data_IF_296657025383
#
_entry.id   IF_296657025383
#
_cell.length_a   1.000
_cell.length_b   1.000
_cell.length_c   1.000
_cell.angle_alpha   90.00
_cell.angle_beta   90.00
_cell.angle_gamma   90.00
#
_symmetry.space_group_name_H-M   'P 1'
#
loop_
_entity.id
_entity.type
_entity.pdbx_description
1 polymer ?
#
# COMPACT_ATOMS: atom_id res chain seq x y z
N UNK A 1 -9.33 -49.25 -5.15
CA UNK A 1 -9.11 -48.08 -4.06
C UNK A 1 -8.56 -46.60 -4.85
N UNK A 2 -9.53 -46.35 -5.77
CA UNK A 2 -8.83 -45.16 -6.61
C UNK A 2 -8.89 -44.14 -6.14
N UNK A 3 -7.31 -43.62 -5.82
CA UNK A 3 -7.08 -42.21 -5.47
C UNK A 3 -8.27 -41.42 -6.56
N UNK A 4 -8.42 -40.11 -5.65
CA UNK A 4 -9.44 -38.80 -6.35
C UNK A 4 -9.01 -38.31 -6.65
N UNK A 5 -7.50 -37.86 -7.19
CA UNK A 5 -6.92 -36.75 -7.64
C UNK A 5 -8.35 -35.48 -7.90
N UNK A 6 -8.34 -34.91 -7.06
CA UNK A 6 -9.05 -33.53 -7.24
C UNK A 6 -8.21 -32.99 -8.68
N UNK A 7 -9.38 -32.44 -9.24
CA UNK A 7 -8.74 -31.90 -10.53
C UNK A 7 -8.03 -30.94 -9.92
N UNK A 8 -6.38 -30.38 -10.24
CA UNK A 8 -5.89 -29.42 -10.18
C UNK A 8 -6.18 -28.47 -10.70
N UNK A 9 -6.18 -27.29 -9.43
CA UNK A 9 -7.38 -25.75 -10.04
C UNK A 9 -6.84 -25.14 -11.23
N UNK A 10 -7.59 -25.23 -11.90
CA UNK A 10 -7.22 -24.25 -13.61
C UNK A 10 -6.16 -22.97 -12.94
N UNK A 11 -5.55 -22.63 -14.11
CA UNK A 11 -4.34 -21.84 -13.89
C UNK A 11 -5.00 -20.22 -13.47
N UNK A 12 -4.64 -19.33 -12.93
CA UNK A 12 -5.23 -18.05 -12.88
C UNK A 12 -6.00 -17.52 -14.39
N UNK A 13 -4.79 -17.50 -15.24
CA UNK A 13 -5.24 -17.73 -16.76
C UNK A 13 -5.76 -18.17 -17.52
N UNK A 14 -6.43 -19.26 -17.63
CA UNK A 14 -7.50 -20.17 -17.68
C UNK A 14 -8.77 -19.61 -17.21
N UNK A 15 -8.96 -19.54 -15.70
CA UNK A 15 -10.02 -18.74 -14.98
C UNK A 15 -10.65 -17.58 -15.84
N UNK A 16 -9.52 -16.67 -15.77
CA UNK A 16 -10.01 -15.67 -16.24
C UNK A 16 -10.45 -15.51 -17.90
N UNK A 17 -9.58 -16.56 -18.57
CA UNK A 17 -10.17 -16.43 -19.72
C UNK A 17 -11.38 -17.28 -19.90
N UNK A 18 -11.59 -17.82 -19.02
CA UNK A 18 -12.92 -18.58 -19.23
C UNK A 18 -14.28 -17.90 -18.77
N UNK A 19 -13.94 -16.79 -17.87
CA UNK A 19 -15.01 -15.75 -17.15
C UNK A 19 -15.13 -14.97 -18.47
N UNK A 20 -14.05 -14.41 -18.96
CA UNK A 20 -13.78 -13.49 -19.99
C UNK A 20 -14.99 -13.34 -21.10
N UNK A 21 -14.63 -14.90 -21.60
CA UNK A 21 -15.37 -16.02 -22.49
C UNK A 21 -16.96 -15.96 -22.37
N UNK A 22 -17.22 -16.32 -21.31
CA UNK A 22 -19.11 -16.72 -20.56
C UNK A 22 -19.51 -14.75 -20.92
N UNK A 23 -18.85 -13.80 -19.87
CA UNK A 23 -19.34 -12.58 -19.27
C UNK A 23 -19.10 -11.42 -20.25
N UNK A 24 -18.42 -12.05 -21.01
CA UNK A 24 -17.62 -10.35 -21.74
C UNK A 24 -16.07 -9.79 -20.81
N UNK A 25 -15.91 -9.00 -21.58
CA UNK A 25 -13.99 -7.89 -21.44
C UNK A 25 -14.68 -7.61 -19.80
N UNK A 26 -13.79 -7.63 -18.24
CA UNK A 26 -13.63 -7.24 -17.20
C UNK A 26 -13.20 -5.96 -16.88
N UNK A 27 -13.75 -5.40 -15.98
CA UNK A 27 -12.66 -3.90 -15.44
C UNK A 27 -11.25 -4.61 -15.00
N UNK A 28 -10.61 -3.55 -15.70
CA UNK A 28 -8.80 -3.59 -14.90
C UNK A 28 -9.14 -3.85 -13.24
N UNK A 29 -9.89 -3.54 -12.41
CA UNK A 29 -9.88 -3.12 -11.43
C UNK A 29 -10.30 -5.07 -10.87
N UNK A 30 -11.28 -5.83 -11.49
CA UNK A 30 -11.56 -7.12 -11.32
C UNK A 30 -10.28 -8.34 -12.03
N UNK A 31 -9.29 -7.30 -12.79
CA UNK A 31 -8.35 -8.40 -13.68
C UNK A 31 -7.13 -8.32 -12.56
N UNK A 32 -6.69 -6.77 -12.12
CA UNK A 32 -5.80 -6.86 -11.22
C UNK A 32 -6.27 -7.70 -9.45
N UNK A 33 -7.29 -7.28 -8.82
CA UNK A 33 -7.45 -8.00 -8.00
C UNK A 33 -7.40 -9.34 -7.72
N UNK A 34 -7.75 -10.10 -9.09
CA UNK A 34 -7.56 -11.35 -9.21
C UNK A 34 -6.66 -11.93 -9.70
N UNK A 35 -5.30 -11.55 -10.25
CA UNK A 35 -4.13 -11.33 -10.36
C UNK A 35 -3.40 -10.93 -9.17
N UNK A 36 -3.18 -10.06 -7.99
CA UNK A 36 -2.61 -9.76 -7.19
C UNK A 36 -2.98 -10.89 -5.93
N UNK A 37 -4.29 -10.82 -5.64
CA UNK A 37 -4.69 -12.51 -4.75
C UNK A 37 -4.06 -13.53 -5.33
N UNK A 38 -4.09 -13.57 -6.56
CA UNK A 38 -3.06 -15.07 -6.94
C UNK A 38 -1.58 -15.22 -6.79
N UNK A 39 -1.33 -13.64 -7.11
CA UNK A 39 0.62 -13.40 -6.44
C UNK A 39 1.02 -13.82 -5.08
N UNK A 40 -0.08 -12.96 -4.04
CA UNK A 40 0.18 -12.82 -2.80
C UNK A 40 0.01 -14.54 -2.56
N UNK A 41 -0.70 -15.27 -2.46
CA UNK A 41 -1.30 -16.21 -2.29
C UNK A 41 -0.51 -17.78 -2.32
N UNK A 42 0.72 -17.32 -3.93
CA UNK A 42 1.21 -18.70 -3.75
C UNK A 42 2.75 -18.14 -3.87
N UNK A 43 3.30 -16.79 -3.41
CA UNK A 43 4.83 -17.30 -2.93
C UNK A 43 5.18 -15.85 -2.30
N UNK A 44 6.38 -16.03 -1.58
CA UNK A 44 7.07 -14.64 -0.99
C UNK A 44 7.89 -13.88 -2.01
N UNK A 45 7.01 -12.75 -2.31
CA UNK A 45 7.41 -11.68 -3.28
C UNK A 45 8.54 -10.89 -2.93
N UNK A 46 8.95 -10.94 -1.42
CA UNK A 46 9.79 -9.83 -1.07
C UNK A 46 11.41 -9.83 -0.85
N UNK A 47 12.04 -9.24 -1.21
CA UNK A 47 13.71 -9.05 -0.79
C UNK A 47 14.18 -9.49 -2.14
N UNK A 48 15.73 -8.77 -2.49
CA UNK A 48 16.80 -9.44 -2.65
C UNK A 48 16.71 -10.60 -4.17
N UNK A 49 16.00 -11.62 -3.90
CA UNK A 49 15.64 -12.34 -4.62
C UNK A 49 14.33 -12.76 -4.50
N UNK A 50 13.49 -11.45 -4.60
CA UNK A 50 11.97 -11.51 -4.74
C UNK A 50 11.96 -10.08 -5.73
N UNK A 51 10.53 -9.96 -5.97
CA UNK A 51 10.26 -8.95 -7.33
C UNK A 51 10.90 -7.76 -7.42
N UNK A 52 10.57 -7.26 -5.62
CA UNK A 52 10.76 -6.22 -5.24
C UNK A 52 11.66 -5.45 -4.08
N UNK A 53 12.03 -4.19 -3.60
CA UNK A 53 12.74 -3.74 -2.64
C UNK A 53 11.94 -3.32 -1.94
N UNK A 54 11.38 -2.63 -0.72
CA UNK A 54 10.36 -2.25 -0.10
C UNK A 54 11.53 -1.18 0.67
N UNK A 55 11.15 -0.08 1.11
CA UNK A 55 11.49 0.41 2.13
C UNK A 55 12.44 -0.51 3.48
N UNK A 56 11.28 -1.04 3.99
CA UNK A 56 11.51 -2.28 5.07
C UNK A 56 12.72 -2.60 5.14
N UNK A 57 12.67 -3.24 3.67
CA UNK A 57 13.49 -4.11 3.12
C UNK A 57 14.94 -3.55 2.82
N UNK A 58 15.34 -2.48 2.60
CA UNK A 58 16.61 -1.23 2.75
C UNK A 58 17.44 -1.35 3.83
N UNK A 59 16.64 -1.18 4.95
CA UNK A 59 17.33 -0.37 5.52
C UNK A 59 16.42 -0.19 7.52
N UNK A 60 17.18 -1.32 8.14
CA UNK A 60 15.88 -0.96 10.01
C UNK A 60 16.14 0.48 10.03
N UNK A 61 16.80 1.61 9.36
CA UNK A 61 16.47 2.59 9.61
C UNK A 61 14.84 3.51 9.22
N UNK A 62 14.52 2.92 8.21
CA UNK A 62 13.26 3.01 8.01
C UNK A 62 11.86 2.60 8.75
N UNK A 63 12.09 1.14 9.52
CA UNK A 63 10.73 0.38 10.46
C UNK A 63 11.19 1.40 11.83
N UNK A 64 12.44 1.76 11.74
CA UNK A 64 12.57 2.11 13.25
C UNK A 64 12.15 4.19 13.78
N UNK A 65 12.34 4.88 12.55
CA UNK A 65 11.38 6.29 12.35
C UNK A 65 10.39 6.17 12.15
N UNK A 66 10.07 5.03 11.26
CA UNK A 66 8.36 4.89 11.36
C UNK A 66 7.31 4.84 12.96
N UNK A 67 7.96 3.68 13.25
CA UNK A 67 7.56 3.01 14.48
C UNK A 67 7.95 4.36 15.53
N UNK A 68 9.01 4.94 15.86
CA UNK A 68 9.11 6.09 16.75
C UNK A 68 8.32 7.29 16.49
N UNK A 69 8.19 7.69 14.88
CA UNK A 69 7.24 8.65 14.49
C UNK A 69 5.74 8.63 15.27
N UNK A 70 5.45 7.19 15.28
CA UNK A 70 3.96 6.33 15.75
C UNK A 70 3.94 6.59 17.61
N UNK A 71 4.70 6.12 18.06
CA UNK A 71 5.33 6.03 19.49
C UNK A 71 5.47 7.74 20.12
N UNK A 72 6.32 8.28 19.49
CA UNK A 72 6.16 10.16 19.97
C UNK A 72 4.22 10.84 19.62
N UNK A 73 3.66 10.20 18.65
CA UNK A 73 2.37 10.57 18.54
C UNK A 73 1.98 9.98 19.87
N UNK A 74 1.69 8.65 20.00
CA UNK A 74 1.24 8.25 21.09
C UNK A 74 1.11 9.08 22.69
N UNK A 75 2.66 8.96 22.51
CA UNK A 75 3.11 9.68 23.90
C UNK A 75 2.63 11.30 24.46
N UNK A 76 2.38 12.21 22.91
CA UNK A 76 1.65 13.29 23.35
C UNK A 76 0.37 13.35 22.97
N UNK A 77 -0.13 12.19 22.62
CA UNK A 77 -1.92 12.07 22.93
C UNK A 77 -2.06 11.58 24.36
N UNK A 78 -1.10 11.43 25.53
CA UNK A 78 -1.22 11.03 26.78
C UNK A 78 -1.41 10.05 26.82
N UNK A 79 -0.47 8.84 26.29
CA UNK A 79 -0.44 7.90 26.11
C UNK A 79 -1.49 6.95 26.91
N UNK A 80 -2.35 6.48 26.09
CA UNK A 80 -3.55 5.71 25.71
C UNK A 80 -2.96 4.54 25.70
N UNK A 81 -4.26 3.65 26.43
CA UNK A 81 -4.04 2.25 25.60
C UNK A 81 -4.35 2.17 24.42
N UNK A 82 -3.64 1.88 23.53
CA UNK A 82 -3.96 2.03 22.07
C UNK A 82 -3.24 0.16 21.49
N UNK A 83 -3.66 -0.08 20.07
CA UNK A 83 -3.11 -1.18 19.36
C UNK A 83 -2.22 -0.56 18.55
N UNK A 84 -1.27 -1.29 17.71
CA UNK A 84 -0.63 -1.19 16.71
C UNK A 84 -0.96 -1.95 15.48
N UNK A 85 -1.06 -1.30 14.53
CA UNK A 85 -1.79 -1.95 13.13
C UNK A 85 -1.03 -2.06 12.12
N UNK A 86 -0.65 -3.00 11.13
CA UNK A 86 0.01 -2.72 10.35
C UNK A 86 -0.93 -3.70 8.98
N UNK A 87 -0.94 -2.99 7.72
CA UNK A 87 -1.71 -2.88 6.87
C UNK A 87 -0.92 -3.55 5.51
N UNK A 88 -1.05 -4.75 5.31
CA UNK A 88 -0.12 -5.11 4.11
C UNK A 88 1.15 -5.69 5.02
N UNK A 89 1.57 -6.17 5.81
CA UNK A 89 3.01 -5.84 6.30
C UNK A 89 3.98 -7.22 5.68
N UNK A 90 3.59 -7.35 4.62
CA UNK A 90 4.60 -8.28 3.66
C UNK A 90 5.36 -9.42 4.63
N UNK A 91 7.01 -8.86 4.56
CA UNK A 91 7.48 -9.82 5.62
C UNK A 91 7.36 -9.71 7.20
N UNK A 92 6.81 -8.93 7.36
CA UNK A 92 6.31 -7.89 8.91
C UNK A 92 8.32 -8.00 9.64
N UNK A 93 8.63 -7.31 8.45
CA UNK A 93 10.07 -6.17 8.48
C UNK A 93 10.10 -4.93 9.25
N UNK A 94 8.93 -4.06 8.95
CA UNK A 94 9.02 -3.17 9.21
C UNK A 94 8.34 -3.11 11.04
N UNK A 95 7.22 -4.07 11.31
CA UNK A 95 7.01 -4.47 12.29
C UNK A 95 7.90 -4.72 13.09
N UNK A 96 8.83 -5.54 13.00
CA UNK A 96 10.05 -6.29 14.07
C UNK A 96 11.08 -4.45 14.29
N UNK A 97 10.98 -3.83 13.34
CA UNK A 97 12.18 -2.92 13.71
C UNK A 97 10.93 -1.10 14.57
N UNK A 98 9.90 -1.47 14.38
CA UNK A 98 9.26 -0.93 14.54
C UNK A 98 8.80 -0.65 16.09
N UNK A 99 8.57 -2.58 16.47
CA UNK A 99 8.22 -2.39 17.69
C UNK A 99 9.46 -2.29 18.79
N UNK A 100 10.56 -2.76 17.87
CA UNK A 100 12.07 -2.72 18.63
C UNK A 100 11.86 -0.92 19.44
N UNK A 101 11.80 -0.59 18.30
CA UNK A 101 12.39 0.90 18.38
C UNK A 101 10.92 1.66 19.43
N UNK A 102 9.50 1.35 19.46
CA UNK A 102 8.61 1.37 19.85
C UNK A 102 8.85 1.62 21.51
N UNK A 103 9.10 0.02 21.45
CA UNK A 103 9.75 -0.69 22.69
C UNK A 103 10.37 0.22 24.09
N UNK A 104 11.31 0.86 23.42
CA UNK A 104 12.33 1.86 24.01
C UNK A 104 12.48 2.93 24.38
N UNK A 105 10.72 3.78 23.59
CA UNK A 105 10.23 4.67 23.93
C UNK A 105 8.79 4.42 24.80
N UNK A 106 8.82 2.88 25.26
CA UNK A 106 8.14 2.61 26.23
C UNK A 106 6.95 2.47 25.80
N UNK A 107 6.59 1.98 24.27
CA UNK A 107 5.23 1.99 23.71
C UNK A 107 5.19 0.47 23.23
N UNK A 108 4.60 -0.88 24.07
CA UNK A 108 4.57 -1.88 23.48
C UNK A 108 3.14 -2.72 23.29
N UNK A 109 2.28 -1.53 22.82
CA UNK A 109 1.01 -2.05 22.64
C UNK A 109 0.49 -3.87 21.70
N UNK A 110 -0.71 -4.35 22.12
CA UNK A 110 -1.20 -5.38 20.93
C UNK A 110 -1.11 -5.05 19.47
N UNK A 111 -0.82 -6.11 18.89
CA UNK A 111 -0.30 -5.84 17.55
C UNK A 111 -1.24 -6.83 16.59
N UNK A 112 -1.38 -5.66 15.50
CA UNK A 112 -2.72 -6.10 14.90
C UNK A 112 -1.78 -5.99 13.11
N UNK A 113 -2.00 -7.62 12.46
CA UNK A 113 -1.76 -7.39 10.85
C UNK A 113 -3.15 -7.49 9.98
N UNK A 114 -3.37 -6.69 9.31
CA UNK A 114 -4.04 -6.78 7.77
C UNK A 114 -3.58 -7.40 7.01
N UNK A 115 -3.79 -8.73 6.77
CA UNK A 115 -2.61 -9.56 5.27
C UNK A 115 -3.99 -10.67 5.11
N UNK A 116 -3.67 -10.84 3.87
CA UNK A 116 -5.21 -12.40 3.31
C UNK A 116 -4.50 -13.40 3.09
N UNK A 117 -3.06 -13.01 2.28
CA UNK A 117 -2.21 -14.26 2.41
C UNK A 117 -1.46 -15.19 3.26
N UNK A 118 -2.20 -16.77 3.25
CA UNK A 118 -1.48 -17.58 4.11
C UNK A 118 -0.07 -17.86 4.30
N UNK A 119 0.53 -17.20 3.53
CA UNK A 119 2.17 -17.89 3.39
C UNK A 119 2.77 -16.33 4.14
N UNK A 120 2.66 -15.04 3.70
CA UNK A 120 2.81 -14.12 4.58
C UNK A 120 2.28 -14.07 6.14
N UNK A 121 1.11 -14.87 6.08
CA UNK A 121 0.56 -14.68 7.78
C UNK A 121 1.86 -15.64 8.69
N UNK A 122 2.22 -16.75 7.71
CA UNK A 122 2.77 -17.22 8.72
C UNK A 122 4.56 -17.12 8.46
N UNK A 123 5.11 -16.74 7.69
CA UNK A 123 6.15 -15.92 8.02
C UNK A 123 6.06 -14.71 8.78
N UNK A 124 4.87 -13.72 8.98
CA UNK A 124 5.04 -12.81 10.12
C UNK A 124 4.86 -13.15 11.37
N UNK A 125 4.07 -14.42 11.57
CA UNK A 125 3.74 -15.25 12.60
C UNK A 125 4.80 -15.98 13.76
N UNK A 126 6.22 -16.04 12.57
CA UNK A 126 7.24 -16.34 12.75
C UNK A 126 7.95 -14.87 13.59
N UNK A 127 8.25 -14.28 13.12
CA UNK A 127 8.59 -12.73 13.52
C UNK A 127 8.05 -12.18 14.47
N UNK A 128 6.88 -12.37 14.42
CA UNK A 128 5.86 -11.32 15.06
C UNK A 128 5.04 -12.29 15.85
N UNK A 129 5.32 -13.21 17.14
CA UNK A 129 4.55 -14.26 17.73
C UNK A 129 3.28 -13.69 17.86
N UNK A 130 3.02 -12.69 18.44
CA UNK A 130 1.97 -11.69 19.58
C UNK A 130 1.27 -11.29 18.56
N UNK A 131 1.21 -10.89 17.11
CA UNK A 131 0.25 -10.59 16.01
C UNK A 131 -0.89 -11.21 16.28
N UNK A 132 -2.22 -10.35 16.06
CA UNK A 132 -3.56 -11.28 15.71
C UNK A 132 -3.81 -11.07 14.06
N UNK A 133 -4.47 -11.72 13.50
CA UNK A 133 -4.58 -10.97 11.50
C UNK A 133 -5.81 -11.10 11.39
N UNK A 134 -6.00 -10.35 10.70
CA UNK A 134 -7.56 -9.70 9.98
C UNK A 134 -7.59 -10.13 8.60
N UNK A 135 -8.41 -10.40 8.36
CA UNK A 135 -8.34 -10.54 7.03
C UNK A 135 -8.94 -8.85 6.19
N UNK A 136 -9.69 -7.99 7.26
CA UNK A 136 -9.55 -6.62 6.58
C UNK A 136 -9.90 -5.63 7.61
N UNK A 137 -10.00 -4.61 7.51
CA UNK A 137 -9.88 -3.48 8.53
C UNK A 137 -11.10 -3.13 9.34
N UNK A 138 -12.30 -3.76 8.70
CA UNK A 138 -13.74 -3.73 9.56
C UNK A 138 -13.60 -4.47 10.94
N UNK A 139 -12.56 -5.63 10.98
CA UNK A 139 -12.55 -6.79 11.99
C UNK A 139 -11.32 -6.22 13.30
N UNK A 140 -10.87 -5.12 12.48
CA UNK A 140 -9.96 -4.28 14.06
C UNK A 140 -10.73 -4.10 15.03
N UNK A 141 -9.93 -4.17 15.97
CA UNK A 141 -10.80 -3.88 17.45
C UNK A 141 -11.26 -2.56 17.87
N UNK A 142 -12.45 -2.31 18.32
CA UNK A 142 -13.42 -1.47 18.30
C UNK A 142 -12.91 -0.53 19.73
N UNK A 143 -11.93 -1.15 20.67
CA UNK A 143 -12.20 -0.68 22.08
C UNK A 143 -11.07 0.31 22.42
N UNK A 144 -10.43 0.60 21.55
CA UNK A 144 -9.15 1.83 21.96
C UNK A 144 -8.09 2.42 20.57
N UNK A 145 -7.36 3.17 20.48
CA UNK A 145 -7.06 3.82 19.84
C UNK A 145 -6.25 2.68 19.04
N UNK A 146 -6.01 3.34 17.36
CA UNK A 146 -5.48 2.77 16.38
C UNK A 146 -4.60 3.48 16.09
N UNK A 147 -3.37 2.93 16.28
CA UNK A 147 -2.15 3.14 15.51
C UNK A 147 -1.68 2.51 14.26
N UNK A 148 -1.95 3.06 13.24
CA UNK A 148 -2.00 2.33 12.01
C UNK A 148 -0.44 2.86 11.20
N UNK A 149 -0.21 1.70 10.29
CA UNK A 149 1.05 1.73 9.39
C UNK A 149 0.80 0.99 7.92
N UNK A 150 0.67 2.20 7.17
CA UNK A 150 0.52 1.32 5.39
C UNK A 150 1.61 1.48 4.77
N UNK A 151 2.22 0.65 4.85
CA UNK A 151 3.44 1.16 3.68
C UNK A 151 3.52 0.20 2.65
N UNK A 152 3.32 0.78 1.41
CA UNK A 152 3.31 0.39 -0.21
C UNK A 152 1.78 -0.59 -0.03
N UNK A 153 0.61 -0.06 0.45
CA UNK A 153 -0.46 -0.95 0.42
C UNK A 153 -1.50 -0.83 -0.43
N UNK A 154 -1.14 0.62 -0.82
CA UNK A 154 -2.51 1.48 -1.70
C UNK A 154 -2.35 1.18 -2.40
N UNK A 155 -1.23 1.37 -3.17
CA UNK A 155 -0.28 0.97 -4.43
C UNK A 155 -0.95 -0.53 -5.32
N UNK A 156 -0.98 -1.82 -4.21
CA UNK A 156 -1.69 -3.01 -4.97
C UNK A 156 -3.04 -2.77 -4.63
N UNK A 157 -3.69 -1.90 -4.63
CA UNK A 157 -5.18 -1.90 -4.83
C UNK A 157 -5.67 -2.02 -5.83
N UNK A 158 -7.08 -2.19 -5.90
CA UNK A 158 -7.41 -2.35 -7.48
C UNK A 158 -7.76 -0.41 -7.66
N UNK A 159 -7.14 -0.38 -9.00
CA UNK A 159 -7.82 0.45 -9.63
C UNK A 159 -8.50 0.22 -11.16
N UNK A 160 -9.75 1.21 -11.28
CA UNK A 160 -10.22 0.91 -12.55
C UNK A 160 -9.60 2.19 -13.72
N UNK A 161 -9.56 2.54 -14.84
CA UNK A 161 -8.53 2.78 -15.86
C UNK A 161 -9.88 3.48 -16.67
N UNK A 162 -9.97 4.62 -16.67
CA UNK A 162 -11.45 5.64 -17.65
C UNK A 162 -10.10 5.87 -18.70
N UNK A 163 -10.05 5.62 -20.10
CA UNK A 163 -9.51 6.23 -21.38
C UNK A 163 -10.50 7.11 -22.34
N UNK A 164 -9.60 8.40 -22.46
CA UNK A 164 -10.18 9.39 -22.96
C UNK A 164 -9.91 9.27 -25.02
N UNK A 165 -11.29 9.00 -25.25
CA UNK A 165 -11.42 9.22 -26.80
C UNK A 165 -11.99 10.03 -27.44
N UNK A 166 -13.14 9.75 -28.43
CA UNK A 166 -14.10 10.74 -28.85
C UNK A 166 -14.72 10.93 -27.37
N UNK A 167 -14.92 10.07 -26.64
CA UNK A 167 -15.68 10.13 -25.29
C UNK A 167 -15.06 9.41 -24.08
N UNK A 168 -15.27 9.58 -22.91
CA UNK A 168 -14.76 8.75 -21.85
C UNK A 168 -15.08 7.49 -21.63
N UNK A 169 -14.43 6.66 -21.67
CA UNK A 169 -14.69 5.31 -21.69
C UNK A 169 -13.76 4.28 -20.43
N UNK A 170 -14.89 3.27 -19.89
CA UNK A 170 -13.92 2.26 -19.33
C UNK A 170 -12.94 1.49 -19.94
N UNK A 171 -11.57 1.65 -19.37
CA UNK A 171 -11.14 0.63 -19.89
C UNK A 171 -11.59 -0.83 -19.85
N UNK A 172 -11.50 -1.87 -20.11
CA UNK A 172 -11.81 -3.66 -19.93
C UNK A 172 -10.48 -4.35 -20.17
N UNK A 173 -10.76 -5.25 -19.92
CA UNK A 173 -9.54 -6.43 -20.19
C UNK A 173 -10.81 -7.79 -21.19
N UNK A 174 -10.12 -7.33 -22.16
CA UNK A 174 -10.44 -8.91 -23.34
C UNK A 174 -9.87 -10.16 -23.21
N UNK A 175 -10.15 -11.23 -23.40
CA UNK A 175 -9.16 -12.52 -23.60
C UNK A 175 -9.59 -12.60 -25.11
N UNK A 176 -8.44 -13.60 -25.42
CA UNK A 176 -8.59 -14.45 -26.65
C UNK A 176 -7.24 -15.44 -26.28
N UNK A 177 -7.65 -17.14 -26.57
CA UNK A 177 -7.03 -18.03 -26.61
C UNK A 177 -5.79 -17.62 -24.90
N UNK A 178 -6.03 -17.32 -24.13
CA UNK A 178 -5.41 -16.46 -23.06
C UNK A 178 -4.43 -15.60 -23.40
N UNK A 179 -4.65 -14.58 -24.29
CA UNK A 179 -3.96 -13.46 -24.35
C UNK A 179 -5.22 -12.66 -23.99
N UNK A 180 -4.36 -11.83 -23.05
CA UNK A 180 -5.49 -10.66 -22.14
C UNK A 180 -5.22 -9.35 -22.91
N UNK A 181 -5.91 -8.50 -23.38
CA UNK A 181 -5.66 -7.11 -23.99
C UNK A 181 -6.75 -5.96 -23.10
N UNK A 182 -5.97 -4.82 -23.40
CA UNK A 182 -6.80 -3.51 -23.04
C UNK A 182 -7.53 -3.38 -23.55
N UNK A 183 -9.05 -3.16 -23.57
CA UNK A 183 -9.82 -2.73 -24.69
C UNK A 183 -10.97 -1.17 -24.52
N UNK A 184 -10.95 -0.48 -24.88
CA UNK A 184 -11.85 0.55 -24.84
C UNK A 184 -13.78 -0.27 -24.56
N UNK A 185 -14.20 0.59 -23.44
CA UNK A 185 -15.35 -0.30 -23.14
C UNK A 185 -16.60 0.86 -23.27
N UNK A 186 -17.61 0.80 -22.78
CA UNK A 186 -18.80 1.79 -22.60
C UNK A 186 -18.19 3.09 -21.79
N UNK A 187 -18.90 4.04 -23.01
CA UNK A 187 -18.70 5.35 -22.56
C UNK A 187 -19.26 5.33 -20.69
N UNK A 188 -18.64 6.69 -20.05
CA UNK A 188 -19.07 7.18 -19.14
C UNK A 188 -19.38 8.51 -18.55
N UNK A 189 -20.21 8.61 -18.27
CA UNK A 189 -20.69 10.04 -17.84
C UNK A 189 -19.92 10.62 -17.56
N UNK A 190 -19.34 12.15 -17.99
CA UNK A 190 -18.96 13.42 -17.63
C UNK A 190 -18.98 13.40 -16.12
N UNK A 191 -20.40 13.69 -14.86
CA UNK A 191 -20.41 13.53 -14.35
C UNK A 191 -18.91 13.13 -13.01
N UNK A 192 -18.87 11.76 -13.62
CA UNK A 192 -17.67 10.92 -12.86
C UNK A 192 -16.37 11.54 -12.77
N UNK A 193 -16.12 11.82 -14.37
CA UNK A 193 -14.98 12.74 -14.53
C UNK A 193 -14.71 14.21 -14.09
N UNK A 194 -13.54 14.39 -13.10
CA UNK A 194 -13.22 15.49 -12.05
C UNK A 194 -13.30 16.77 -13.47
N UNK A 195 -13.91 18.05 -12.89
CA UNK A 195 -14.35 18.49 -13.92
C UNK A 195 -12.93 19.81 -14.87
N UNK A 196 -12.08 19.47 -13.84
CA UNK A 196 -10.63 19.99 -14.88
C UNK A 196 -9.84 18.97 -16.10
N UNK A 197 -10.64 18.23 -15.96
CA UNK A 197 -10.14 16.75 -16.82
C UNK A 197 -11.03 16.30 -17.73
N UNK A 198 -12.23 16.83 -17.88
CA UNK A 198 -13.64 16.52 -18.72
C UNK A 198 -12.75 16.32 -20.63
N UNK A 199 -12.25 17.75 -20.64
CA UNK A 199 -11.86 17.87 -22.12
C UNK A 199 -10.14 17.78 -22.37
N UNK A 200 -9.59 16.73 -21.34
CA UNK A 200 -8.33 16.11 -21.00
C UNK A 200 -7.98 15.74 -23.07
N UNK A 201 -7.00 15.54 -23.43
CA UNK A 201 -6.74 15.28 -24.78
C UNK A 201 -7.25 13.69 -25.44
N UNK A 202 -7.40 13.24 -26.21
CA UNK A 202 -7.39 11.45 -26.60
C UNK A 202 -6.12 10.94 -26.21
N UNK A 203 -6.15 9.81 -25.55
CA UNK A 203 -5.09 8.93 -24.68
C UNK A 203 -5.01 9.26 -23.26
N UNK A 204 -5.11 10.29 -22.66
CA UNK A 204 -5.38 10.20 -21.68
C UNK A 204 -5.76 9.48 -20.62
N UNK A 205 -5.38 8.49 -19.47
CA UNK A 205 -5.73 8.02 -19.12
C UNK A 205 -6.37 8.57 -17.52
N UNK A 206 -7.26 8.25 -16.61
CA UNK A 206 -7.36 8.32 -15.43
C UNK A 206 -8.06 6.84 -14.57
N UNK A 207 -7.23 7.11 -13.54
CA UNK A 207 -7.22 6.08 -12.65
C UNK A 207 -7.93 6.27 -11.46
N UNK A 208 -8.99 5.43 -11.07
CA UNK A 208 -9.99 5.70 -10.30
C UNK A 208 -10.24 4.60 -8.97
N UNK A 209 -9.25 4.39 -7.90
CA UNK A 209 -9.32 3.58 -6.78
C UNK A 209 -10.42 3.62 -5.98
N UNK A 210 -11.73 3.03 -6.30
CA UNK A 210 -12.71 2.94 -5.40
C UNK A 210 -12.14 2.07 -3.68
N UNK A 211 -11.68 0.76 -4.19
CA UNK A 211 -11.25 0.18 -3.04
C UNK A 211 -10.12 0.98 -1.79
N UNK A 212 -9.33 1.70 -2.70
CA UNK A 212 -8.36 2.49 -1.86
C UNK A 212 -9.15 3.91 -1.08
N UNK A 213 -10.44 4.20 -1.51
CA UNK A 213 -11.46 5.15 -1.02
C UNK A 213 -11.76 4.53 0.09
N UNK A 214 -12.41 3.41 -0.28
CA UNK A 214 -13.61 2.39 0.86
C UNK A 214 -12.75 1.92 1.97
N UNK A 215 -10.99 1.62 1.93
CA UNK A 215 -10.61 1.26 3.10
C UNK A 215 -10.25 2.51 3.84
N UNK A 216 -9.88 3.89 3.19
CA UNK A 216 -9.30 4.75 3.63
C UNK A 216 -11.04 5.59 4.61
N UNK A 217 -11.65 5.33 3.97
CA UNK A 217 -13.05 5.79 4.88
C UNK A 217 -13.46 5.46 5.77
N UNK A 218 -12.75 3.62 5.82
CA UNK A 218 -13.43 2.66 6.90
C UNK A 218 -12.63 3.15 8.05
N UNK A 219 -11.33 3.05 8.04
CA UNK A 219 -10.06 3.71 8.37
C UNK A 219 -10.27 5.01 9.52
N UNK A 220 -10.48 6.10 8.40
CA UNK A 220 -10.56 7.37 8.95
C UNK A 220 -12.28 7.47 9.71
N UNK A 221 -13.28 6.43 9.35
CA UNK A 221 -14.10 6.52 9.86
C UNK A 221 -13.97 6.05 11.83
N UNK A 222 -13.61 5.35 11.76
CA UNK A 222 -12.71 4.41 13.14
C UNK A 222 -11.69 5.05 14.05
N UNK A 223 -10.96 5.88 13.09
CA UNK A 223 -10.03 6.57 14.00
C UNK A 223 -10.42 7.53 14.51
N UNK A 224 -11.95 8.52 13.96
CA UNK A 224 -12.39 9.45 14.00
C UNK A 224 -13.35 9.03 15.49
N UNK A 225 -13.67 8.12 15.11
CA UNK A 225 -14.46 7.43 16.42
C UNK A 225 -13.80 7.43 17.72
N UNK A 226 -12.73 6.49 17.81
CA UNK A 226 -12.16 6.02 18.74
C UNK A 226 -10.76 6.22 19.57
N UNK A 227 -10.31 7.35 18.07
CA UNK A 227 -9.21 7.98 18.61
C UNK A 227 -7.97 6.91 17.56
N UNK A 228 -7.04 7.75 17.68
CA UNK A 228 -5.89 7.24 17.23
C UNK A 228 -5.24 7.64 15.72
N UNK A 229 -4.19 7.34 14.64
CA UNK A 229 -3.65 8.36 13.66
C UNK A 229 -3.04 6.85 12.83
N UNK A 230 -3.46 6.95 11.64
CA UNK A 230 -2.25 6.51 10.68
C UNK A 230 -1.31 7.22 9.90
N UNK A 231 -0.09 6.58 9.65
CA UNK A 231 0.35 6.71 8.55
C UNK A 231 0.69 6.07 7.21
N UNK A 232 0.36 6.42 6.14
CA UNK A 232 0.55 5.64 4.57
C UNK A 232 1.93 6.40 3.88
N UNK A 233 2.72 5.85 3.52
CA UNK A 233 3.51 5.64 2.74
C UNK A 233 3.33 4.66 1.61
N UNK A 234 3.37 6.17 0.38
CA UNK A 234 2.87 4.88 -0.93
C UNK A 234 3.88 5.93 -1.81
N UNK A 235 4.44 5.35 -3.19
CA UNK A 235 4.75 6.26 -4.25
C UNK A 235 3.28 6.72 -4.70
N UNK A 236 3.08 8.06 -5.24
CA UNK A 236 2.35 8.22 -5.96
C UNK A 236 1.76 9.93 -6.64
N UNK A 237 0.71 10.96 -6.45
CA UNK A 237 1.12 12.20 -7.44
C UNK A 237 -0.25 12.93 -6.44
N UNK A 238 -0.62 13.85 -6.21
CA UNK A 238 -1.81 14.97 -6.30
C UNK A 238 -2.14 15.49 -7.41
N UNK A 239 -4.13 15.21 -7.25
CA UNK A 239 -4.43 15.04 -8.28
C UNK A 239 -5.48 16.30 -8.70
N UNK A 240 -5.93 16.67 -9.15
CA UNK A 240 -6.84 15.52 -10.40
C UNK A 240 -5.66 15.71 -11.34
N UNK A 241 -5.36 14.38 -11.89
CA UNK A 241 -4.10 14.18 -12.83
C UNK A 241 -4.77 13.11 -13.63
N UNK A 242 -4.26 13.00 -15.11
CA UNK A 242 -4.24 11.97 -15.85
C UNK A 242 -2.48 11.28 -16.21
N UNK A 243 -3.00 9.52 -16.27
CA UNK A 243 -1.62 9.31 -16.37
C UNK A 243 -2.15 7.74 -16.21
N UNK A 244 -1.44 6.25 -17.03
CA UNK A 244 -1.61 5.35 -16.97
C UNK A 244 -0.52 4.76 -15.63
N UNK A 245 -0.84 4.88 -14.93
CA UNK A 245 0.64 4.15 -13.78
C UNK A 245 0.54 2.61 -13.38
N UNK A 246 -1.01 1.91 -13.68
CA UNK A 246 -0.64 0.57 -13.68
C UNK A 246 0.55 -0.03 -14.43
N UNK A 247 1.29 -1.00 -13.51
CA UNK A 247 2.41 -1.59 -13.83
C UNK A 247 2.51 -2.86 -13.27
N UNK A 248 3.15 -3.48 -14.36
CA UNK A 248 3.86 -4.54 -13.35
C UNK A 248 5.35 -4.71 -12.85
N UNK A 249 5.66 -5.74 -12.36
CA UNK A 249 7.37 -5.60 -12.02
C UNK A 249 7.23 -6.58 -11.98
N UNK A 250 8.44 -7.05 -12.68
CA UNK A 250 9.15 -8.36 -12.95
C UNK A 250 10.85 -8.79 -12.36
N UNK A 251 11.13 -9.18 -11.61
CA UNK A 251 13.06 -9.19 -11.54
C UNK A 251 13.19 -7.33 -11.43
N UNK A 252 12.85 -6.62 -10.60
CA UNK A 252 13.46 -5.21 -11.00
C UNK A 252 13.10 -4.79 -12.35
N UNK A 253 12.40 -5.01 -13.84
CA UNK A 253 12.03 -4.84 -14.74
C UNK A 253 10.62 -4.65 -15.08
N UNK A 254 9.93 -3.45 -15.45
CA UNK A 254 8.54 -2.94 -16.19
C UNK A 254 8.60 -4.48 -17.03
N UNK A 255 7.14 -5.25 -16.45
CA UNK A 255 6.75 -5.66 -17.47
C UNK A 255 5.14 -5.20 -17.91
N UNK A 256 4.75 -6.08 -19.11
CA UNK A 256 2.99 -5.63 -19.74
C UNK A 256 2.18 -6.13 -18.49
N UNK A 257 1.54 -5.25 -17.71
CA UNK A 257 0.47 -5.81 -16.85
C UNK A 257 -0.26 -7.00 -17.36
N UNK A 258 -0.54 -7.07 -18.79
CA UNK A 258 -1.61 -7.63 -19.19
C UNK A 258 -1.31 -9.04 -19.74
N UNK A 259 -0.24 -9.26 -19.28
CA UNK A 259 0.83 -10.57 -19.63
C UNK A 259 0.91 -11.43 -18.16
N UNK A 260 0.56 -12.67 -18.09
CA UNK A 260 0.57 -13.73 -17.35
C UNK A 260 0.25 -13.31 -16.26
N UNK A 261 -1.23 -13.21 -15.57
CA UNK A 261 -1.92 -12.68 -14.61
C UNK A 261 -1.74 -13.68 -13.52
N UNK A 262 -1.24 -13.06 -12.24
CA UNK A 262 -0.84 -13.67 -11.45
C UNK A 262 0.93 -14.01 -11.14
N UNK A 263 1.74 -14.04 -11.68
CA UNK A 263 2.60 -14.33 -12.11
C UNK A 263 3.49 -13.23 -11.59
N UNK A 264 2.81 -11.80 -12.30
CA UNK A 264 3.66 -10.58 -11.40
C UNK A 264 2.49 -9.83 -10.60
N UNK A 265 3.01 -8.99 -9.64
CA UNK A 265 2.54 -8.07 -8.88
C UNK A 265 2.28 -6.56 -9.63
N UNK A 266 1.07 -6.35 -9.60
CA UNK A 266 0.42 -5.26 -10.20
C UNK A 266 0.37 -4.12 -8.92
N UNK A 267 0.89 -3.30 -9.06
CA UNK A 267 0.56 -1.37 -9.14
C UNK A 267 0.10 -0.62 -9.68
N UNK A 268 -0.23 0.51 -9.28
CA UNK A 268 -0.35 1.78 -9.35
C UNK A 268 -0.07 3.02 -8.56
N UNK A 269 0.30 4.42 -9.21
CA UNK A 269 0.38 5.04 -8.38
C UNK A 269 -0.78 5.74 -7.32
N UNK A 270 -0.45 5.84 -6.24
CA UNK A 270 -1.20 6.69 -5.46
C UNK A 270 -1.74 7.82 -5.57
N UNK A 271 -3.17 7.96 -5.80
CA UNK A 271 -3.61 9.91 -5.73
C UNK A 271 -3.77 10.22 -4.19
N UNK A 272 -2.76 10.88 -3.75
CA UNK A 272 -3.02 11.13 -1.88
C UNK A 272 -4.00 12.29 -1.59
N UNK A 273 -4.72 13.10 -2.95
CA UNK A 273 -5.78 14.51 -2.71
C UNK A 273 -6.60 13.57 -2.56
N UNK A 274 -7.17 12.30 -3.28
CA UNK A 274 -8.11 11.48 -3.34
C UNK A 274 -8.29 10.63 -1.79
N UNK A 275 -6.97 10.28 -1.48
CA UNK A 275 -6.70 9.79 -0.32
C UNK A 275 -7.00 10.52 0.94
N UNK A 276 -6.49 11.56 1.00
CA UNK A 276 -6.88 12.91 1.92
C UNK A 276 -8.02 13.27 1.56
N UNK A 277 -8.62 13.35 0.80
CA UNK A 277 -10.20 13.97 0.84
C UNK A 277 -11.03 12.82 1.00
N UNK A 278 -10.83 11.35 0.94
CA UNK A 278 -11.69 10.45 1.92
C UNK A 278 -11.26 10.29 3.25
N UNK A 279 -10.04 10.39 3.85
CA UNK A 279 -10.28 10.52 5.16
C UNK A 279 -10.91 11.75 5.65
N UNK A 280 -10.91 12.73 4.99
CA UNK A 280 -11.61 13.92 5.90
C UNK A 280 -13.38 14.25 5.65
N UNK A 281 -13.39 13.34 4.44
CA UNK A 281 -14.85 13.23 4.53
C UNK A 281 -15.62 12.40 5.34
N UNK A 282 -14.89 11.14 6.50
CA UNK A 282 -14.89 10.39 7.30
C UNK A 282 -14.98 11.41 8.77
N UNK A 283 -14.47 12.41 8.84
CA UNK A 283 -14.73 12.98 9.76
C UNK A 283 -13.01 13.10 10.73
N UNK A 284 -11.21 12.68 9.78
CA UNK A 284 -10.72 12.59 10.27
C UNK A 284 -9.96 13.75 9.80
N UNK A 285 -8.68 14.23 10.30
CA UNK A 285 -7.85 15.68 10.13
C UNK A 285 -6.72 14.60 8.83
N UNK A 286 -6.78 15.17 7.77
CA UNK A 286 -5.70 14.94 6.93
C UNK A 286 -4.50 15.84 7.25
N UNK A 287 -3.21 15.14 6.95
CA UNK A 287 -1.59 15.98 6.61
C UNK A 287 -1.23 15.40 5.51
N UNK A 288 0.09 16.38 5.00
CA UNK A 288 0.37 16.23 3.98
C UNK A 288 -0.15 15.68 3.13
N UNK A 289 0.03 15.18 1.82
CA UNK A 289 0.89 14.51 1.62
C UNK A 289 2.62 15.42 1.90
N UNK A 290 3.88 14.79 2.41
CA UNK A 290 4.81 15.39 2.03
C UNK A 290 5.77 14.35 1.52
N UNK A 291 6.83 14.47 0.93
CA UNK A 291 7.84 13.71 0.38
C UNK A 291 8.54 13.04 1.32
N UNK A 292 8.69 11.56 1.34
CA UNK A 292 9.41 10.28 2.32
C UNK A 292 10.93 11.03 2.58
N UNK A 293 11.38 11.24 1.80
CA UNK A 293 13.02 11.93 2.10
C UNK A 293 12.66 13.29 3.15
N UNK A 294 12.01 14.04 3.02
CA UNK A 294 11.84 15.35 4.12
C UNK A 294 11.34 14.32 5.11
N UNK A 295 10.43 13.75 5.00
CA UNK A 295 9.95 13.39 6.28
C UNK A 295 10.79 12.44 7.04
N UNK A 296 11.74 12.05 6.34
CA UNK A 296 12.33 10.84 7.19
C UNK A 296 13.76 11.81 7.34
N UNK A 297 13.82 12.60 6.79
CA UNK A 297 15.08 13.79 7.46
C UNK A 297 14.70 14.59 8.41
N UNK A 298 13.18 15.40 8.73
CA UNK A 298 12.90 15.95 9.88
C UNK A 298 12.75 14.70 11.24
N UNK A 299 12.62 13.23 10.74
CA UNK A 299 12.76 12.20 12.06
C UNK A 299 13.81 12.06 12.27
N UNK A 300 14.84 12.32 12.05
CA UNK A 300 16.34 12.62 11.92
C UNK A 300 16.80 11.37 11.86
N UNK A 301 16.88 10.85 10.34
CA UNK A 301 17.37 9.35 9.59
C UNK A 301 18.58 9.86 9.92
N UNK A 302 19.16 11.28 9.40
CA UNK A 302 21.19 11.45 9.60
C UNK A 302 21.58 10.79 10.67
N UNK A 303 20.93 11.45 11.89
CA UNK A 303 21.46 10.93 13.04
C UNK A 303 21.57 9.54 13.32
N UNK A 304 20.42 8.97 13.12
CA UNK A 304 19.89 7.22 13.02
C UNK A 304 21.49 6.66 12.18
N UNK A 305 20.96 6.80 11.15
CA UNK A 305 22.77 6.77 10.11
C UNK A 305 23.84 6.91 10.93
N UNK A 306 24.39 7.96 11.04
CA UNK A 306 25.61 8.07 11.71
C UNK A 306 25.69 7.23 12.99
N UNK A 307 24.45 7.33 13.60
CA UNK A 307 24.72 6.33 15.12
C UNK A 307 24.87 5.30 14.84
N UNK A 308 24.28 4.33 13.78
CA UNK A 308 24.69 2.69 13.20
C UNK A 308 25.54 2.48 12.63
N UNK A 309 26.24 3.87 11.78
CA UNK A 309 27.72 3.48 11.35
C UNK A 309 29.11 3.85 12.44
N UNK A 310 28.89 4.84 13.30
CA UNK A 310 29.42 4.27 14.52
C UNK A 310 29.70 2.79 15.21
N UNK A 311 28.46 2.31 15.78
CA UNK A 311 28.22 1.36 16.08
C UNK A 311 28.78 -0.37 15.33
N UNK A 312 28.83 -0.17 14.42
CA UNK A 312 28.94 -1.17 13.05
C UNK A 312 30.30 -0.34 12.05
N UNK A 313 31.02 0.04 12.27
CA UNK A 313 31.97 0.79 11.22
C UNK A 313 32.20 -0.26 10.01
N UNK A 314 32.09 -1.42 9.92
CA UNK A 314 32.05 -2.31 8.99
C UNK A 314 30.68 -2.08 8.12
N UNK A 315 30.21 -1.83 8.43
CA UNK A 315 28.86 -1.60 7.46
C UNK A 315 28.51 0.09 7.44
N UNK A 316 29.34 1.04 7.66
CA UNK A 316 29.50 2.44 7.39
C UNK A 316 29.06 2.49 6.26
N UNK A 317 29.71 2.24 4.86
CA UNK A 317 29.15 2.88 3.73
C UNK A 317 27.91 2.09 3.31
N UNK A 318 27.88 1.13 3.38
CA UNK A 318 26.22 0.30 3.14
C UNK A 318 24.85 1.23 3.69
N UNK A 319 25.14 1.40 5.07
CA UNK A 319 24.33 2.36 6.02
C UNK A 319 24.30 3.48 5.17
N UNK A 320 24.97 4.33 4.90
CA UNK A 320 25.27 5.80 4.22
C UNK A 320 24.23 5.09 2.54
N UNK A 321 24.79 4.39 2.05
CA UNK A 321 23.63 4.11 0.92
C UNK A 321 22.84 4.08 0.97
N UNK A 322 22.27 3.02 2.10
CA UNK A 322 20.98 2.61 2.54
C UNK A 322 19.75 4.38 2.74
N UNK A 323 20.44 5.24 3.64
CA UNK A 323 19.88 6.33 3.42
C UNK A 323 20.04 6.97 2.06
N UNK A 324 21.07 6.85 1.62
CA UNK A 324 21.14 7.77 0.13
C UNK A 324 19.75 7.28 -0.49
N UNK A 325 19.22 5.81 -0.44
CA UNK A 325 18.86 5.36 -1.60
C UNK A 325 16.99 5.38 -0.66
N UNK A 326 16.39 5.90 0.39
CA UNK A 326 15.44 5.92 1.03
C UNK A 326 15.42 7.41 1.05
N UNK A 327 16.41 8.73 1.09
CA UNK A 327 15.84 9.92 0.75
C UNK A 327 15.78 10.70 -0.41
N UNK A 328 16.95 10.21 -0.96
CA UNK A 328 17.21 10.69 -2.88
C UNK A 328 16.62 10.13 -3.66
N UNK A 329 16.62 8.88 -3.48
CA UNK A 329 16.25 7.80 -5.19
C UNK A 329 14.63 7.65 -4.38
N UNK A 330 13.97 7.56 -3.95
CA UNK A 330 13.00 6.84 -3.26
C UNK A 330 12.14 8.19 -2.86
N UNK A 331 12.98 9.05 -2.46
CA UNK A 331 12.57 10.19 -1.46
C UNK A 331 11.49 11.54 -2.16
N UNK A 332 11.29 11.28 -3.30
CA UNK A 332 10.88 12.43 -3.94
C UNK A 332 9.37 11.39 -4.59
N UNK A 333 9.70 10.43 -4.77
CA UNK A 333 8.82 9.10 -5.26
C UNK A 333 7.81 8.99 -4.40
N UNK A 334 8.15 8.56 -3.28
CA UNK A 334 7.00 8.44 -2.51
C UNK A 334 6.50 9.15 -1.16
N UNK A 335 5.75 9.45 -1.18
CA UNK A 335 4.95 10.27 -0.30
C UNK A 335 4.60 9.20 0.99
N UNK A 336 4.59 10.79 2.05
CA UNK A 336 3.66 10.09 3.08
C UNK A 336 2.37 10.77 3.82
N UNK A 337 1.49 10.30 3.98
CA UNK A 337 0.01 11.03 4.24
C UNK A 337 0.00 10.76 5.97
N UNK A 338 -0.38 11.28 6.43
CA UNK A 338 -0.85 11.05 7.78
C UNK A 338 -2.78 11.44 8.09
N UNK A 339 -2.69 10.66 8.99
CA UNK A 339 -4.62 10.74 9.47
C UNK A 339 -4.62 10.57 10.60
N UNK A 340 -5.51 11.61 11.16
CA UNK A 340 -5.55 11.26 12.95
C UNK A 340 -6.73 11.65 13.46
N UNK A 341 -7.22 11.43 14.44
CA UNK A 341 -8.56 11.62 15.20
C UNK A 341 -8.83 13.12 15.49
N UNK A 342 -9.58 13.77 15.30
CA UNK A 342 -9.97 15.08 16.03
C UNK A 342 -9.53 15.39 17.25
N UNK A 343 -8.93 16.80 17.51
CA UNK A 343 -8.23 16.69 18.96
C UNK A 343 -7.16 15.64 19.27
N UNK A 344 -6.48 14.67 18.08
CA UNK A 344 -5.46 14.15 18.45
C UNK A 344 -3.98 14.99 18.12
N UNK A 345 -2.74 14.93 18.42
CA UNK A 345 -1.61 15.75 18.41
C UNK A 345 -1.23 15.90 16.54
N UNK A 346 -0.47 17.05 16.09
CA UNK A 346 0.01 17.07 14.69
C UNK A 346 1.08 15.79 14.94
N UNK A 347 1.08 14.65 13.56
CA UNK A 347 2.01 13.68 13.47
C UNK A 347 3.45 14.62 13.14
N UNK A 348 4.32 13.69 14.25
CA UNK A 348 6.24 14.15 13.84
C UNK A 348 6.23 14.37 12.26
N UNK A 349 7.26 15.12 11.95
CA UNK A 349 7.26 15.20 10.35
C UNK A 349 6.83 15.65 9.48
N UNK A 350 4.92 16.64 10.12
CA UNK A 350 4.31 16.92 9.14
C UNK A 350 4.16 18.50 9.49
N UNK A 351 4.41 19.02 10.19
CA UNK A 351 5.07 20.43 10.90
C UNK A 351 5.99 21.17 10.51
#
# INVERSE_FOLDING_TARGET
>A
MTEDTDPAEPALAERLARAIALAGPIPVSQYMAAANAHYYATRDPLGVAGDFTTAPEISQMFGELAGLACADLWDRAGRPAAHWVELGPGRGTLAVDALRAMGKAGFTPPVHFVETSPVLRAAQAARVPAAQFHDSVETLPADAPLIVVANEFFDALPIRQLVRGGEWRERLVACQDTLFLPIAGKPVPDEVIPAPLRDAPPGSVLEVASATVSVMRTLAARIAAQGGALIAIDYGYEGPATGDTLQAVKAHAYANPFEAPGEHDLTAHVDFTTLAAAAQSAGAVAWGPVEQGEWLAKLGIDARAAALARTTPDRADAIVAERSRLVREMGALFKVLAVTAPGWPTPAGFA
#
